data_IF_630174527274
#
_entry.id   IF_630174527274
#
_cell.length_a   1.000
_cell.length_b   1.000
_cell.length_c   1.000
_cell.angle_alpha   90.00
_cell.angle_beta   90.00
_cell.angle_gamma   90.00
#
_symmetry.space_group_name_H-M   'P 1'
#
loop_
_entity.id
_entity.type
_entity.pdbx_description
1 polymer ?
#
# COMPACT_ATOMS: atom_id res chain seq x y z
N UNK A 1 -26.76 -6.35 16.23
CA UNK A 1 -25.59 -7.56 15.35
C UNK A 1 -25.49 -7.78 14.16
N UNK A 2 -25.96 -7.32 12.81
CA UNK A 2 -25.59 -7.30 11.79
C UNK A 2 -24.82 -5.64 11.58
N UNK A 3 -24.77 -4.59 12.54
CA UNK A 3 -23.77 -3.24 11.62
C UNK A 3 -22.45 -3.56 12.52
N UNK A 4 -22.23 -4.23 13.58
CA UNK A 4 -20.80 -4.87 14.02
C UNK A 4 -20.04 -5.30 13.11
N UNK A 5 -20.69 -6.20 11.94
CA UNK A 5 -19.82 -7.20 11.38
C UNK A 5 -19.68 -6.38 9.66
N UNK A 6 -20.15 -5.54 9.45
CA UNK A 6 -19.69 -4.31 8.57
C UNK A 6 -18.34 -3.89 8.74
N UNK A 7 -18.00 -3.17 9.77
CA UNK A 7 -16.43 -2.48 10.37
C UNK A 7 -15.72 -3.55 9.97
N UNK A 8 -15.84 -4.85 10.54
CA UNK A 8 -15.09 -5.85 10.62
C UNK A 8 -14.12 -5.94 9.35
N UNK A 9 -15.54 -6.07 7.71
CA UNK A 9 -15.02 -6.10 6.25
C UNK A 9 -13.93 -5.00 5.87
N UNK A 10 -14.01 -3.90 6.61
CA UNK A 10 -13.65 -2.43 6.27
C UNK A 10 -12.04 -2.66 6.29
N UNK A 11 -11.51 -4.01 7.08
CA UNK A 11 -10.22 -3.95 7.52
C UNK A 11 -9.06 -4.89 6.37
N UNK A 12 -10.07 -5.28 5.43
CA UNK A 12 -9.11 -6.03 4.34
C UNK A 12 -9.27 -5.65 3.02
N UNK A 13 -9.53 -3.98 2.75
CA UNK A 13 -9.17 -3.20 1.65
C UNK A 13 -7.53 -2.70 1.50
N UNK A 14 -7.04 -2.88 0.41
CA UNK A 14 -5.95 -2.17 0.15
C UNK A 14 -4.82 -2.96 0.91
N UNK A 15 -4.84 -3.69 1.14
CA UNK A 15 -3.69 -4.86 2.07
C UNK A 15 -2.90 -5.10 1.54
N UNK A 16 -1.63 -4.49 1.94
CA UNK A 16 -0.39 -5.18 1.40
C UNK A 16 0.61 -6.36 2.00
N UNK A 17 0.49 -7.42 1.14
CA UNK A 17 1.17 -8.59 1.38
C UNK A 17 2.68 -8.38 1.84
N UNK A 18 2.89 -9.37 2.99
CA UNK A 18 4.30 -9.10 3.74
C UNK A 18 5.33 -9.08 2.36
N UNK A 19 5.08 -9.93 1.29
CA UNK A 19 6.16 -10.19 0.06
C UNK A 19 6.42 -8.88 -0.93
N UNK A 20 4.74 -8.71 -0.91
CA UNK A 20 5.13 -7.14 -1.45
C UNK A 20 6.11 -6.34 -1.06
N UNK A 21 5.65 -5.92 0.71
CA UNK A 21 5.91 -4.62 1.36
C UNK A 21 7.87 -4.48 1.24
N UNK A 22 8.25 -6.37 0.90
CA UNK A 22 9.91 -6.45 1.30
C UNK A 22 10.11 -6.03 -0.03
N UNK A 23 9.63 -6.93 -1.57
CA UNK A 23 9.90 -6.37 -2.61
C UNK A 23 10.49 -4.75 -3.06
N UNK A 24 8.67 -4.22 -2.58
CA UNK A 24 8.84 -3.01 -3.01
C UNK A 24 9.43 -1.99 -1.93
N UNK A 25 9.56 -2.54 -0.72
CA UNK A 25 10.36 -2.08 0.26
C UNK A 25 12.31 -1.34 0.15
N UNK A 26 12.22 -2.64 -0.27
CA UNK A 26 13.50 -2.75 -0.85
C UNK A 26 14.21 -1.71 -2.25
N UNK A 27 13.27 -2.07 -3.25
CA UNK A 27 13.08 -1.25 -4.14
C UNK A 27 12.80 0.24 -3.74
N UNK A 28 12.61 0.56 -2.55
CA UNK A 28 12.24 2.10 -2.52
C UNK A 28 13.73 2.20 -1.41
N UNK A 29 14.61 1.63 -1.17
CA UNK A 29 15.20 1.24 -0.15
C UNK A 29 14.92 1.81 1.64
N UNK A 30 14.29 1.19 1.68
CA UNK A 30 13.88 1.48 3.23
C UNK A 30 14.69 0.21 4.11
N UNK A 31 15.18 1.16 5.12
CA UNK A 31 15.70 -0.25 5.91
C UNK A 31 14.78 -1.28 6.18
N UNK A 32 15.31 -2.28 6.90
CA UNK A 32 14.56 -3.49 7.67
C UNK A 32 13.84 -3.19 8.61
N UNK A 33 14.25 -1.75 9.51
CA UNK A 33 13.49 -1.49 10.60
C UNK A 33 12.10 -0.63 10.24
N UNK A 34 12.24 0.01 9.13
CA UNK A 34 10.99 0.30 8.57
C UNK A 34 9.94 -0.75 8.15
N UNK A 35 10.18 -1.58 7.42
CA UNK A 35 9.81 -2.53 6.58
C UNK A 35 9.01 -3.35 7.67
N UNK A 36 9.45 -3.88 9.32
CA UNK A 36 9.21 -4.06 10.24
C UNK A 36 8.03 -3.01 11.06
N UNK A 37 8.19 -1.66 10.86
CA UNK A 37 6.84 -1.31 11.16
C UNK A 37 6.00 -0.62 10.20
N UNK A 38 5.95 -0.64 8.79
CA UNK A 38 4.87 -0.63 8.04
C UNK A 38 3.77 -2.03 7.66
N UNK A 39 4.67 -3.25 8.02
CA UNK A 39 3.98 -4.67 8.57
C UNK A 39 3.60 -4.39 9.55
N UNK A 40 3.51 -3.39 10.39
CA UNK A 40 2.54 -3.48 11.59
C UNK A 40 1.44 -2.08 11.21
N UNK A 41 1.17 -1.92 10.26
CA UNK A 41 -0.08 -1.05 9.52
C UNK A 41 0.39 0.16 10.36
N UNK A 42 1.65 0.48 10.85
CA UNK A 42 2.32 1.88 11.04
C UNK A 42 3.41 2.61 10.31
N UNK A 43 3.10 3.83 10.14
CA UNK A 43 4.00 4.66 9.33
C UNK A 43 5.32 4.97 10.16
N UNK A 44 6.39 4.43 9.76
CA UNK A 44 7.77 4.46 10.55
C UNK A 44 7.88 6.41 10.58
N UNK A 45 8.86 6.22 11.19
CA UNK A 45 9.16 7.83 11.98
C UNK A 45 10.37 8.44 11.30
N UNK A 46 11.10 7.47 10.15
CA UNK A 46 12.72 7.87 9.29
C UNK A 46 12.37 8.72 8.43
N UNK A 47 12.98 9.31 7.66
CA UNK A 47 12.41 10.06 6.59
C UNK A 47 12.51 9.15 5.24
N UNK A 48 12.96 8.47 5.11
CA UNK A 48 12.52 7.00 3.94
C UNK A 48 11.69 6.69 4.26
N UNK A 49 11.01 6.10 5.67
CA UNK A 49 9.84 5.49 5.86
C UNK A 49 8.47 5.74 6.03
N UNK A 50 8.42 7.24 6.31
CA UNK A 50 7.56 8.42 5.79
C UNK A 50 7.06 8.24 4.38
N UNK A 51 8.46 8.22 3.58
CA UNK A 51 7.94 7.98 1.80
C UNK A 51 8.13 6.87 1.40
N UNK A 52 8.06 5.97 2.34
CA UNK A 52 7.88 4.79 1.57
C UNK A 52 6.59 4.41 0.83
N UNK A 53 5.56 4.64 1.65
CA UNK A 53 3.95 4.05 1.00
C UNK A 53 4.15 4.88 -0.33
N UNK A 54 4.34 6.17 -0.64
CA UNK A 54 4.32 6.92 -1.55
C UNK A 54 4.80 6.32 -2.96
N UNK A 55 6.09 5.89 -2.59
CA UNK A 55 7.47 5.51 -3.54
C UNK A 55 6.85 3.94 -4.26
N UNK A 56 5.81 3.12 -3.01
CA UNK A 56 5.58 1.88 -3.30
C UNK A 56 4.41 2.21 -4.30
N UNK A 57 3.31 2.70 -4.15
CA UNK A 57 2.47 3.25 -4.55
C UNK A 57 2.43 3.51 -6.24
N UNK A 58 3.23 4.21 -6.10
CA UNK A 58 4.47 5.12 -7.77
C UNK A 58 4.71 4.14 -8.39
N UNK A 59 5.41 3.28 -7.72
CA UNK A 59 5.79 1.87 -8.78
C UNK A 59 4.89 1.06 -8.93
N UNK A 60 3.74 0.80 -8.52
CA UNK A 60 2.68 0.15 -8.54
C UNK A 60 1.88 0.84 -9.31
N UNK A 61 2.52 2.37 -10.31
CA UNK A 61 1.35 3.21 -11.19
C UNK A 61 0.33 4.11 -10.42
N UNK A 62 0.10 3.83 -9.21
CA UNK A 62 -1.04 4.38 -8.62
C UNK A 62 -1.00 5.43 -8.36
N UNK A 63 0.07 6.12 -8.29
CA UNK A 63 0.67 7.56 -8.44
C UNK A 63 1.29 7.82 -10.09
N UNK A 64 1.68 9.09 -10.32
CA UNK A 64 2.54 9.73 -11.52
C UNK A 64 3.29 10.28 -10.77
N UNK A 65 4.81 9.98 -10.99
CA UNK A 65 6.30 10.55 -10.65
C UNK A 65 6.03 11.50 -9.68
N UNK A 66 5.11 12.21 -10.39
CA UNK A 66 5.13 14.04 -9.41
C UNK A 66 4.27 13.84 -8.28
N UNK A 67 3.86 12.56 -7.84
CA UNK A 67 2.82 11.89 -6.89
C UNK A 67 1.38 12.36 -6.94
N UNK A 68 1.16 13.00 -8.18
CA UNK A 68 -0.10 13.18 -8.26
C UNK A 68 -1.39 11.74 -8.59
N UNK A 69 -2.32 11.98 -8.44
CA UNK A 69 -3.31 10.67 -8.95
C UNK A 69 -3.49 10.43 -10.29
N UNK A 70 -3.17 8.99 -10.35
CA UNK A 70 -2.97 8.95 -11.65
C UNK A 70 -4.63 7.35 -11.82
N UNK A 71 -5.57 7.92 -12.22
CA UNK A 71 -7.00 7.73 -12.49
C UNK A 71 -6.37 6.45 -13.21
N UNK A 72 -6.27 6.02 -14.18
CA UNK A 72 -6.25 4.83 -15.04
C UNK A 72 -5.06 3.86 -14.43
N UNK A 73 -3.91 4.30 -14.26
CA UNK A 73 -2.82 3.56 -13.44
C UNK A 73 -3.62 2.86 -12.12
N UNK A 74 -4.64 4.01 -10.96
CA UNK A 74 -5.14 3.47 -10.05
C UNK A 74 -5.85 2.47 -10.10
N UNK A 75 -7.08 2.48 -11.31
CA UNK A 75 -7.71 1.47 -11.59
C UNK A 75 -7.73 0.21 -11.98
N UNK A 76 -6.09 0.11 -13.02
CA UNK A 76 -5.65 -0.46 -13.54
C UNK A 76 -5.12 -1.37 -12.28
N UNK A 77 -4.34 -0.66 -11.72
CA UNK A 77 -3.31 -1.28 -10.12
C UNK A 77 -4.44 -1.97 -8.91
N UNK A 78 -5.57 -1.41 -9.16
CA UNK A 78 -6.81 -2.46 -8.11
C UNK A 78 -7.29 -2.97 -8.66
N UNK A 79 -7.53 -3.79 -10.00
CA UNK A 79 -8.28 -4.77 -10.41
C UNK A 79 -6.70 -5.90 -10.53
N UNK A 80 -5.45 -5.07 -10.56
CA UNK A 80 -4.50 -6.44 -10.69
C UNK A 80 -3.93 -6.87 -9.18
N UNK A 81 -3.85 -5.76 -8.20
CA UNK A 81 -3.46 -6.35 -7.05
C UNK A 81 -4.38 -6.51 -5.89
N UNK A 82 -5.62 -5.86 -5.82
CA UNK A 82 -6.46 -6.27 -4.85
C UNK A 82 -8.05 -6.66 -5.81
N UNK A 83 -7.85 -7.98 -5.58
CA UNK A 83 -9.12 -8.35 -6.06
C UNK A 83 -10.58 -8.14 -5.96
N UNK A 84 -10.70 -7.73 -4.52
CA UNK A 84 -11.78 -6.38 -4.17
C UNK A 84 -12.08 -5.73 -4.80
N UNK A 85 -11.31 -4.78 -5.66
CA UNK A 85 -11.89 -4.32 -6.31
C UNK A 85 -11.76 -4.28 -8.09
N UNK A 86 -11.88 -5.88 -8.52
CA UNK A 86 -12.24 -5.71 -9.41
C UNK A 86 -13.63 -6.14 -10.38
N UNK A 87 -14.43 -6.26 -9.41
CA UNK A 87 -15.94 -6.04 -9.96
C UNK A 87 -15.97 -4.76 -10.68
#
# INVERSE_FOLDING_TARGET
LLFGIAMLISCGYGRFTTDQIDYYGKACNASEDDLVVVKSYKVPSTETGKCLMKCMITKLGLLNDDGSYNKTGMEAGLKKYWSEWAT
#
